data_IF_962292292534
#
_entry.id   IF_962292292534
#
_cell.length_a   1.000
_cell.length_b   1.000
_cell.length_c   1.000
_cell.angle_alpha   90.00
_cell.angle_beta   90.00
_cell.angle_gamma   90.00
#
_symmetry.space_group_name_H-M   'P 1'
#
loop_
_entity.id
_entity.type
_entity.pdbx_description
1 polymer ?
#
# COMPACT_ATOMS: atom_id res chain seq x y z
N UNK A 1 6.52 5.56 -8.70
CA UNK A 1 6.64 4.69 -7.28
C UNK A 1 7.42 3.26 -8.35
N UNK A 2 8.16 2.72 -7.78
CA UNK A 2 8.69 1.48 -7.99
C UNK A 2 8.19 0.61 -7.50
N UNK A 3 7.97 -0.74 -7.70
CA UNK A 3 7.00 -2.18 -7.20
C UNK A 3 7.46 -3.12 -8.07
N UNK A 4 7.96 -4.55 -7.36
CA UNK A 4 8.20 -5.76 -7.76
C UNK A 4 7.32 -6.51 -6.90
N UNK A 5 7.10 -7.90 -7.58
CA UNK A 5 6.59 -8.75 -7.36
C UNK A 5 7.24 -10.17 -7.05
N UNK A 6 7.48 -10.61 -5.65
CA UNK A 6 8.50 -11.43 -5.52
C UNK A 6 7.16 -13.14 -4.93
N UNK A 7 7.44 -13.93 -6.12
CA UNK A 7 6.78 -14.80 -6.50
C UNK A 7 6.81 -15.78 -5.19
N UNK A 8 8.12 -16.23 -5.05
CA UNK A 8 8.72 -17.29 -4.19
C UNK A 8 8.20 -16.79 -2.82
N UNK A 9 8.66 -15.55 -2.51
CA UNK A 9 7.32 -15.01 -1.13
C UNK A 9 5.67 -14.61 -1.53
N UNK A 10 4.81 -14.94 -2.68
CA UNK A 10 4.08 -14.13 -3.00
C UNK A 10 3.87 -12.34 -2.19
N UNK A 11 4.54 -11.95 -2.43
CA UNK A 11 4.56 -10.58 -2.07
C UNK A 11 4.93 -9.13 -3.00
N UNK A 12 4.47 -8.27 -3.01
CA UNK A 12 4.55 -7.25 -3.47
C UNK A 12 5.60 -6.08 -2.68
N UNK A 13 7.03 -6.13 -3.01
CA UNK A 13 7.56 -4.67 -2.14
C UNK A 13 7.55 -3.32 -3.10
N UNK A 14 6.84 -2.64 -2.76
CA UNK A 14 6.78 -1.19 -3.49
C UNK A 14 7.59 0.05 -2.24
N UNK A 15 7.90 1.18 -3.11
CA UNK A 15 8.52 2.22 -2.08
C UNK A 15 8.33 3.30 -3.73
N UNK A 16 9.17 4.08 -2.95
CA UNK A 16 9.46 5.53 -3.48
C UNK A 16 10.26 6.35 -3.22
N UNK A 17 10.77 7.14 -3.95
CA UNK A 17 12.34 8.53 -3.72
C UNK A 17 11.12 9.89 -3.78
N UNK A 18 11.24 10.58 -3.21
CA UNK A 18 10.92 12.25 -3.20
C UNK A 18 9.41 12.40 -3.10
N UNK A 19 8.79 13.68 -3.97
CA UNK A 19 7.13 13.74 -3.93
C UNK A 19 6.60 13.11 -4.74
N UNK A 20 5.47 12.22 -3.99
CA UNK A 20 4.57 11.52 -4.24
C UNK A 20 2.97 11.70 -4.31
N UNK A 21 2.49 11.87 -5.55
CA UNK A 21 1.26 12.21 -6.34
C UNK A 21 -0.24 11.64 -5.89
N UNK A 22 -1.35 11.88 -6.11
CA UNK A 22 -2.41 11.16 -6.69
C UNK A 22 -1.95 10.22 -7.97
N UNK A 23 -1.68 10.75 -8.95
CA UNK A 23 -1.21 9.92 -10.23
C UNK A 23 -0.16 8.99 -10.05
N UNK A 24 0.84 8.97 -9.31
CA UNK A 24 1.91 8.08 -8.80
C UNK A 24 1.15 7.24 -8.14
N UNK A 25 0.31 7.52 -7.37
CA UNK A 25 -0.49 6.48 -6.60
C UNK A 25 -1.26 4.73 -7.33
N UNK A 26 -2.09 5.78 -8.48
CA UNK A 26 -3.03 5.28 -9.41
C UNK A 26 -2.32 4.62 -10.57
N UNK A 27 -1.32 5.04 -10.90
CA UNK A 27 -0.54 4.51 -11.94
C UNK A 27 0.32 3.38 -11.17
N UNK A 28 0.90 3.30 -9.75
CA UNK A 28 1.25 2.30 -9.15
C UNK A 28 -0.19 1.01 -9.37
N UNK A 29 -1.67 1.64 -8.99
CA UNK A 29 -2.37 0.33 -8.51
C UNK A 29 -2.82 -0.24 -10.21
N UNK A 30 -2.43 0.82 -11.37
CA UNK A 30 -2.67 -0.06 -12.62
C UNK A 30 -1.51 -0.92 -12.95
N UNK A 31 -0.43 -0.56 -12.23
CA UNK A 31 1.03 -1.48 -12.52
C UNK A 31 0.81 -2.92 -11.80
N UNK A 32 0.57 -2.51 -10.74
CA UNK A 32 0.09 -4.08 -9.88
C UNK A 32 -1.09 -4.78 -10.46
N UNK A 33 -1.71 -3.85 -11.01
CA UNK A 33 -3.01 -5.16 -11.82
C UNK A 33 -2.50 -5.80 -13.25
N UNK A 34 -1.07 -5.76 -13.67
CA UNK A 34 -0.78 -6.05 -14.74
C UNK A 34 0.28 -7.36 -14.28
N UNK A 35 0.50 -7.63 -12.53
CA UNK A 35 1.02 -8.63 -12.55
C UNK A 35 0.21 -9.80 -12.26
N UNK A 36 0.80 -10.67 -12.32
CA UNK A 36 0.04 -12.53 -12.59
C UNK A 36 0.27 -12.46 -10.82
N UNK A 37 -0.49 -11.97 -9.65
CA UNK A 37 -0.77 -12.24 -9.00
C UNK A 37 -1.32 -14.12 -8.14
N UNK A 38 -0.61 -14.30 -7.15
CA UNK A 38 -0.97 -15.71 -6.69
C UNK A 38 -2.28 -15.30 -5.10
N UNK A 39 -2.98 -16.32 -5.14
CA UNK A 39 -4.05 -15.68 -4.22
C UNK A 39 -3.31 -15.56 -2.77
N UNK A 40 -4.06 -14.70 -2.22
CA UNK A 40 -3.47 -14.71 -0.67
C UNK A 40 -2.13 -13.78 -0.91
N UNK A 41 -1.87 -13.03 -2.24
CA UNK A 41 -0.54 -12.28 -1.58
C UNK A 41 -0.65 -11.11 -1.01
N UNK A 42 0.91 -10.74 -0.89
CA UNK A 42 1.15 -9.71 0.68
C UNK A 42 1.68 -8.28 -0.26
N UNK A 43 1.50 -6.95 0.54
CA UNK A 43 2.46 -6.09 -0.02
C UNK A 43 2.69 -5.59 1.07
N UNK A 44 4.11 -4.78 0.80
CA UNK A 44 5.22 -3.86 1.89
C UNK A 44 5.16 -2.76 1.30
N UNK A 45 4.71 -1.67 1.57
CA UNK A 45 5.14 -0.38 0.88
C UNK A 45 5.93 0.54 1.96
N UNK A 46 7.30 1.31 1.67
CA UNK A 46 7.93 1.66 2.14
C UNK A 46 8.02 3.29 1.84
N UNK A 47 7.43 3.90 2.66
CA UNK A 47 7.19 5.12 2.49
C UNK A 47 8.14 6.25 3.36
N UNK A 48 9.40 5.44 3.78
CA UNK A 48 10.21 6.38 4.56
C UNK A 48 11.40 7.50 4.17
N UNK A 49 11.14 7.50 2.75
CA UNK A 49 12.22 8.79 1.78
C UNK A 49 11.19 9.83 1.02
N UNK A 50 9.80 9.09 0.92
CA UNK A 50 8.92 10.15 0.33
C UNK A 50 8.32 11.28 1.28
N UNK A 51 7.82 12.43 0.24
CA UNK A 51 6.45 13.62 0.87
C UNK A 51 5.45 13.47 0.05
N UNK A 52 4.76 13.59 0.76
CA UNK A 52 3.17 13.65 0.01
C UNK A 52 2.62 14.56 -0.71
N UNK A 53 2.41 14.43 -2.10
CA UNK A 53 2.04 16.11 -2.90
C UNK A 53 0.33 15.13 -2.72
N UNK A 54 -0.83 15.31 -1.43
CA UNK A 54 -2.39 14.50 -1.18
C UNK A 54 -2.70 15.85 -0.47
N UNK A 55 -4.15 16.26 -0.68
CA UNK A 55 -5.00 17.04 0.13
C UNK A 55 -5.71 15.95 0.30
N UNK A 56 -6.52 16.20 1.77
CA UNK A 56 -7.85 15.24 2.64
C UNK A 56 -8.24 14.80 1.64
N UNK A 57 -8.89 15.41 0.75
CA UNK A 57 -9.68 14.88 -0.12
C UNK A 57 -9.47 14.10 -1.36
N UNK A 58 -8.56 14.07 -1.33
CA UNK A 58 -7.92 13.05 -2.57
C UNK A 58 -7.80 10.98 -2.06
N UNK A 59 -7.67 11.58 -0.55
CA UNK A 59 -7.39 10.04 0.09
C UNK A 59 -8.72 9.41 -0.01
N UNK A 60 -9.93 9.55 0.19
CA UNK A 60 -11.40 8.77 -0.57
C UNK A 60 -11.05 8.61 -1.58
N UNK A 61 -10.90 8.83 -2.72
CA UNK A 61 -11.00 8.87 -4.26
C UNK A 61 -9.84 7.95 -4.19
N UNK A 62 -8.37 7.48 -3.20
CA UNK A 62 -7.80 6.68 -3.77
C UNK A 62 -8.17 5.12 -2.74
N UNK A 63 -9.08 5.54 -1.73
CA UNK A 63 -9.61 4.43 -1.15
C UNK A 63 -10.38 3.64 -2.24
N UNK A 64 -11.08 4.07 -2.57
CA UNK A 64 -12.57 3.81 -4.13
C UNK A 64 -11.51 3.41 -4.35
N UNK A 65 -10.49 3.89 -5.43
CA UNK A 65 -9.80 3.20 -6.52
C UNK A 65 -9.47 2.33 -6.27
N UNK A 66 -9.01 1.90 -5.09
CA UNK A 66 -8.18 0.63 -4.73
C UNK A 66 -9.87 -0.25 -3.84
N UNK A 67 -10.40 -0.30 -3.38
CA UNK A 67 -11.71 -0.77 -3.07
C UNK A 67 -12.37 -1.46 -4.16
N UNK A 68 -12.21 -0.37 -5.68
CA UNK A 68 -12.95 -1.22 -6.83
C UNK A 68 -11.72 -2.10 -7.23
N UNK A 69 -10.14 -2.17 -7.19
CA UNK A 69 -9.57 -2.81 -7.65
C UNK A 69 -9.24 -4.24 -6.78
N UNK A 70 -10.19 -5.06 -6.41
CA UNK A 70 -9.91 -6.66 -6.02
C UNK A 70 -9.37 -7.29 -6.88
N UNK A 71 -8.05 -7.34 -6.69
CA UNK A 71 -6.75 -8.18 -7.54
C UNK A 71 -7.25 -9.51 -6.88
N UNK A 72 -7.53 -10.13 -5.81
CA UNK A 72 -7.89 -11.82 -5.25
C UNK A 72 -9.21 -11.65 -4.29
N UNK A 73 -9.48 -12.77 -4.73
CA UNK A 73 -10.79 -13.03 -3.83
C UNK A 73 -10.63 -13.30 -1.91
N UNK A 74 -9.04 -13.68 -1.92
CA UNK A 74 -8.60 -13.72 -0.75
C UNK A 74 -8.38 -11.74 0.05
N UNK A 75 -8.48 -12.22 1.34
CA UNK A 75 -7.99 -10.61 2.16
C UNK A 75 -6.29 -10.49 2.03
N UNK A 76 -5.83 -9.85 1.23
CA UNK A 76 -4.83 -8.77 0.56
C UNK A 76 -4.27 -8.44 2.21
N UNK A 77 -3.06 -8.78 2.43
CA UNK A 77 -2.48 -8.35 3.74
C UNK A 77 -1.58 -6.95 3.54
N UNK A 78 -1.40 -5.97 3.37
CA UNK A 78 -1.07 -4.46 3.43
C UNK A 78 0.05 -4.65 4.51
N UNK A 79 1.43 -4.32 4.90
CA UNK A 79 2.02 -3.46 5.59
C UNK A 79 2.48 -2.39 5.14
N UNK A 80 2.09 -0.75 5.62
CA UNK A 80 2.72 0.43 5.24
C UNK A 80 3.82 0.55 6.26
N UNK A 81 4.87 1.09 6.17
CA UNK A 81 5.93 1.72 7.25
C UNK A 81 6.26 3.21 6.58
N UNK A 82 5.87 4.09 7.79
CA UNK A 82 6.29 5.69 7.73
C UNK A 82 6.92 6.33 8.78
N UNK A 83 7.75 6.80 8.53
CA UNK A 83 8.56 7.22 9.44
C UNK A 83 8.27 9.19 9.75
N UNK A 84 7.48 9.68 9.10
CA UNK A 84 7.43 10.97 8.89
C UNK A 84 5.47 10.86 9.42
N UNK A 85 5.29 12.02 10.48
CA UNK A 85 3.94 12.04 10.91
C UNK A 85 2.54 12.41 10.31
N UNK A 86 2.93 13.06 9.47
CA UNK A 86 2.13 14.11 8.21
C UNK A 86 1.70 12.41 7.13
N UNK A 87 3.02 11.64 6.85
CA UNK A 87 2.37 10.63 6.04
C UNK A 87 1.93 9.24 6.82
N UNK A 88 2.40 8.97 8.01
CA UNK A 88 2.02 8.28 8.69
C UNK A 88 0.14 8.83 8.92
N UNK A 89 0.13 10.01 9.40
CA UNK A 89 -1.40 10.52 9.55
C UNK A 89 -2.59 10.09 8.59
N UNK A 90 -1.94 10.51 7.05
CA UNK A 90 -2.76 10.26 5.88
C UNK A 90 -2.93 8.89 5.43
N UNK A 91 -1.26 7.90 6.01
CA UNK A 91 -1.90 6.44 5.39
C UNK A 91 -2.57 6.01 6.50
N UNK A 92 -3.34 6.31 7.81
CA UNK A 92 -4.06 6.02 8.88
C UNK A 92 -5.70 6.20 8.36
N UNK A 93 -5.50 7.58 7.67
CA UNK A 93 -6.90 8.03 7.40
C UNK A 93 -7.18 6.88 6.03
N UNK A 94 -6.43 6.28 5.21
CA UNK A 94 -6.50 5.60 4.21
C UNK A 94 -6.93 4.09 4.60
N UNK A 95 -5.78 3.69 5.93
CA UNK A 95 -6.41 2.27 6.40
C UNK A 95 -7.95 2.29 7.11
N UNK A 96 -8.45 3.57 7.12
CA UNK A 96 -10.00 3.65 7.65
C UNK A 96 -10.94 3.69 7.01
N UNK A 97 -10.98 3.99 5.49
CA UNK A 97 -11.77 4.14 4.36
C UNK A 97 -11.28 2.73 3.34
N UNK A 98 -10.47 1.74 3.75
CA UNK A 98 -10.52 1.36 2.85
C UNK A 98 -11.18 -0.20 3.56
N UNK A 99 -11.79 -1.06 2.49
CA UNK A 99 -13.47 -2.13 3.19
C UNK A 99 -12.17 -3.79 3.43
N UNK A 100 -12.48 -3.89 4.40
CA UNK A 100 -11.65 -4.17 5.68
C UNK A 100 -12.40 -5.85 5.18
N UNK A 101 -12.83 -5.89 4.33
CA UNK A 101 -13.26 -7.66 3.75
C UNK A 101 -12.00 -8.20 2.76
N UNK A 102 -12.21 -7.34 1.74
CA UNK A 102 -10.63 -7.64 0.66
C UNK A 102 -9.72 -7.13 1.71
N UNK A 103 -9.41 -5.97 2.44
CA UNK A 103 -8.06 -5.51 2.54
C UNK A 103 -7.32 -5.86 4.20
N UNK A 104 -6.16 -6.37 4.60
CA UNK A 104 -5.96 -6.24 6.09
C UNK A 104 -4.79 -5.28 5.97
N UNK A 105 -5.16 -3.61 6.14
CA UNK A 105 -4.49 -3.19 5.97
C UNK A 105 -3.41 -2.33 7.37
N UNK A 106 -2.18 -2.16 7.35
CA UNK A 106 -1.68 -1.64 8.76
C UNK A 106 -0.56 -0.60 8.75
N UNK A 107 -0.63 0.26 9.35
CA UNK A 107 0.32 1.39 9.20
C UNK A 107 1.35 1.21 10.35
N UNK A 108 2.77 0.87 9.90
CA UNK A 108 3.85 0.82 11.40
C UNK A 108 4.64 2.16 11.36
N UNK A 109 4.59 2.49 12.14
CA UNK A 109 6.58 3.37 12.53
C UNK A 109 7.55 2.49 12.28
N UNK A 110 7.54 1.48 13.17
CA UNK A 110 8.42 0.80 12.65
C UNK A 110 8.89 -0.25 11.54
N UNK A 111 9.85 -0.67 10.78
CA UNK A 111 10.49 -1.10 9.45
C UNK A 111 10.48 -3.03 9.85
N UNK A 112 10.77 -3.28 11.14
CA UNK A 112 11.18 -4.90 11.26
C UNK A 112 9.74 -5.25 11.66
N UNK A 113 8.65 -4.30 12.67
CA UNK A 113 7.61 -4.44 13.20
C UNK A 113 6.65 -4.70 12.13
N UNK A 114 6.61 -3.90 11.19
CA UNK A 114 6.24 -4.25 9.65
C UNK A 114 6.63 -5.68 8.79
N UNK A 115 7.51 -5.81 8.67
CA UNK A 115 8.40 -6.91 8.30
C UNK A 115 7.83 -8.45 9.11
N UNK A 116 7.82 -8.17 10.40
CA UNK A 116 7.34 -9.28 10.92
C UNK A 116 6.12 -9.64 10.73
N UNK A 117 5.37 -8.33 10.74
CA UNK A 117 3.82 -8.73 10.97
C UNK A 117 3.16 -9.35 9.42
N UNK A 118 3.90 -9.00 8.41
CA UNK A 118 3.93 -9.83 7.28
C UNK A 118 4.34 -11.41 7.16
N UNK A 119 5.53 -11.85 8.02
CA UNK A 119 6.06 -13.15 8.22
C UNK A 119 7.24 -13.27 7.25
N UNK A 120 7.28 -11.71 7.39
CA UNK A 120 9.15 -11.59 6.35
C UNK A 120 10.31 -11.22 7.51
#
# INVERSE_FOLDING_TARGET
MSSHYDDDLNIIFASSIGEVSLDDLMSYYSMISSYDLKEGYRVFVDYSDISLKLAERDIPKMAEARNELVLSPDRTKIAVYCNKDLVFGLARMYQMLLDQEHYDLRVFRDKDEARKWLGI
#
